data_IF_774833484405
#
_entry.id   IF_774833484405
#
_cell.length_a   1.000
_cell.length_b   1.000
_cell.length_c   1.000
_cell.angle_alpha   90.00
_cell.angle_beta   90.00
_cell.angle_gamma   90.00
#
_symmetry.space_group_name_H-M   'P 1'
#
loop_
_entity.id
_entity.type
_entity.pdbx_description
1 polymer ?
#
# COMPACT_ATOMS: atom_id res chain seq x y z
N UNK A 1 -10.67 18.51 21.22
CA UNK A 1 -9.21 18.65 20.13
C UNK A 1 -9.42 17.01 19.24
N UNK A 2 -9.55 16.60 18.43
CA UNK A 2 -9.60 15.42 17.70
C UNK A 2 -7.55 14.77 17.72
N UNK A 3 -7.65 13.68 18.54
CA UNK A 3 -6.48 13.21 18.63
C UNK A 3 -6.28 12.45 17.69
N UNK A 4 -5.87 12.30 16.95
CA UNK A 4 -5.66 11.49 15.24
C UNK A 4 -4.42 11.12 15.61
N UNK A 5 -4.18 9.56 16.38
CA UNK A 5 -3.16 9.17 16.15
C UNK A 5 -2.93 8.10 15.13
N UNK A 6 -1.24 8.45 14.35
CA UNK A 6 -0.76 7.86 13.08
C UNK A 6 -0.62 6.40 13.22
N UNK A 7 -1.46 5.66 12.54
CA UNK A 7 -1.13 4.00 12.35
C UNK A 7 -0.32 3.75 11.46
N UNK A 8 0.30 2.34 11.34
CA UNK A 8 1.05 1.75 10.25
C UNK A 8 0.12 0.82 9.44
N UNK A 9 -0.99 0.66 9.59
CA UNK A 9 -1.95 -1.00 9.32
C UNK A 9 -1.29 -2.10 9.69
N UNK A 10 -0.68 -3.11 8.57
CA UNK A 10 -0.06 -4.54 8.07
C UNK A 10 1.61 -3.89 8.73
N UNK A 11 1.98 -2.76 8.49
CA UNK A 11 3.29 -2.28 8.38
C UNK A 11 3.82 -1.93 9.88
N UNK A 12 5.36 -1.63 9.82
CA UNK A 12 6.09 -1.26 11.21
C UNK A 12 5.69 0.30 11.08
N UNK A 13 5.92 0.82 12.62
CA UNK A 13 5.41 2.12 12.95
C UNK A 13 6.42 2.96 12.40
N UNK A 14 7.57 2.76 11.95
CA UNK A 14 8.81 3.08 11.70
C UNK A 14 8.89 2.81 9.65
N UNK A 15 8.08 2.03 9.37
CA UNK A 15 7.72 1.80 8.22
C UNK A 15 7.28 3.08 7.06
N UNK A 16 6.07 3.18 7.61
CA UNK A 16 5.05 4.21 7.50
C UNK A 16 3.77 4.71 7.97
N UNK A 17 3.57 6.01 8.00
CA UNK A 17 2.16 6.55 9.02
C UNK A 17 0.94 7.11 7.73
N UNK A 18 0.01 6.10 8.18
CA UNK A 18 -1.46 6.69 7.32
C UNK A 18 -2.07 7.96 8.27
N UNK A 19 -1.94 8.50 7.18
CA UNK A 19 -2.82 10.19 7.64
C UNK A 19 -4.11 10.26 6.94
N UNK A 20 -4.78 8.92 7.31
CA UNK A 20 -6.16 8.84 7.17
C UNK A 20 -6.75 8.13 8.52
N UNK A 21 -7.89 8.74 8.53
CA UNK A 21 -9.05 8.76 10.25
C UNK A 21 -10.01 6.87 9.53
N UNK A 22 -9.36 6.11 10.33
CA UNK A 22 -10.16 4.86 10.76
C UNK A 22 -11.38 4.99 11.07
N UNK A 23 -11.94 4.27 10.11
CA UNK A 23 -13.96 4.43 10.68
C UNK A 23 -14.22 2.55 10.62
N UNK A 24 -14.74 2.51 11.01
CA UNK A 24 -16.09 1.00 10.23
C UNK A 24 -16.88 0.62 9.56
N UNK A 25 -16.41 0.19 8.74
CA UNK A 25 -17.33 -0.06 7.23
C UNK A 25 -18.11 -1.36 7.70
N UNK A 26 -19.57 -1.56 7.07
CA UNK A 26 -19.65 -3.09 7.00
C UNK A 26 -19.66 -3.52 5.64
N UNK A 27 -19.44 -4.49 5.34
CA UNK A 27 -19.09 -5.19 3.98
C UNK A 27 -20.55 -5.25 3.12
N UNK A 28 -19.88 -4.63 2.11
CA UNK A 28 -21.04 -4.58 0.56
C UNK A 28 -20.89 -6.68 0.07
N UNK A 29 -22.35 -7.18 0.28
CA UNK A 29 -22.07 -8.50 -0.80
C UNK A 29 -22.05 -8.02 -1.89
N UNK A 30 -21.54 -8.51 -2.81
CA UNK A 30 -20.65 -8.29 -4.27
C UNK A 30 -22.01 -8.25 -4.93
N UNK A 31 -23.22 -8.98 -5.16
CA UNK A 31 -24.41 -8.87 -5.62
C UNK A 31 -25.21 -7.43 -5.40
N UNK A 32 -24.77 -6.81 -4.14
CA UNK A 32 -25.97 -5.87 -3.72
C UNK A 32 -24.81 -4.49 -3.70
N UNK A 33 -23.50 -4.84 -4.58
CA UNK A 33 -22.69 -4.07 -4.68
C UNK A 33 -22.80 -3.34 -5.94
N UNK A 34 -22.99 -3.77 -6.98
CA UNK A 34 -23.46 -3.71 -8.23
C UNK A 34 -24.67 -2.88 -8.48
N UNK A 35 -25.29 -3.42 -8.13
CA UNK A 35 -26.58 -3.00 -7.81
C UNK A 35 -27.09 -1.51 -7.35
N UNK A 36 -26.15 -1.13 -6.23
CA UNK A 36 -26.01 0.13 -5.69
C UNK A 36 -25.29 0.87 -6.37
N UNK A 37 -24.57 0.59 -6.85
CA UNK A 37 -23.51 1.57 -7.82
C UNK A 37 -24.25 1.45 -9.40
N UNK A 38 -24.94 0.79 -9.80
CA UNK A 38 -26.07 0.90 -10.59
C UNK A 38 -27.17 2.00 -10.65
N UNK A 39 -28.16 1.87 -9.23
CA UNK A 39 -29.16 3.10 -8.82
C UNK A 39 -28.27 4.10 -8.50
N UNK A 40 -27.38 4.71 -8.40
CA UNK A 40 -26.41 6.00 -8.23
C UNK A 40 -26.82 5.92 -6.37
N UNK A 41 -27.22 4.91 -6.09
CA UNK A 41 -27.35 4.80 -4.33
C UNK A 41 -25.86 5.14 -3.42
N UNK A 42 -24.84 4.77 -4.36
CA UNK A 42 -23.58 4.37 -3.31
C UNK A 42 -22.57 4.79 -4.51
N UNK A 43 -21.78 5.08 -4.68
CA UNK A 43 -20.07 5.15 -4.95
C UNK A 43 -19.60 3.59 -4.37
N UNK A 44 -18.93 3.08 -5.71
CA UNK A 44 -18.24 1.81 -5.12
C UNK A 44 -17.11 2.01 -3.87
N UNK A 45 -16.49 3.33 -4.29
CA UNK A 45 -15.25 3.96 -2.85
C UNK A 45 -16.14 3.49 -1.77
N UNK A 46 -17.41 3.71 -1.23
CA UNK A 46 -17.95 3.99 -0.13
C UNK A 46 -18.48 2.50 0.08
N UNK A 47 -17.82 1.33 -0.34
CA UNK A 47 -18.27 0.25 -0.06
C UNK A 47 -17.07 -1.06 0.07
N UNK A 48 -17.24 -1.79 1.15
CA UNK A 48 -16.20 -2.77 1.53
C UNK A 48 -16.72 -4.19 0.95
N UNK A 49 -16.12 -5.13 0.29
CA UNK A 49 -16.32 -6.10 0.04
C UNK A 49 -15.19 -7.13 0.62
N UNK A 50 -15.92 -8.23 1.33
CA UNK A 50 -15.11 -9.38 1.60
C UNK A 50 -14.20 -9.96 0.12
N UNK A 51 -13.32 -10.16 0.97
CA UNK A 51 -11.93 -10.66 0.22
C UNK A 51 -12.18 -12.18 0.48
N UNK A 52 -12.43 -13.43 -0.66
CA UNK A 52 -12.59 -14.95 -0.27
C UNK A 52 -10.83 -15.22 0.44
N UNK A 53 -10.58 -16.37 0.75
CA UNK A 53 -9.68 -16.51 1.30
C UNK A 53 -8.73 -17.02 0.02
N UNK A 54 -7.27 -16.79 -0.56
CA UNK A 54 -6.53 -16.99 -1.50
C UNK A 54 -6.32 -18.72 -1.45
N UNK A 55 -6.93 -19.35 -2.67
CA UNK A 55 -6.67 -20.61 -3.04
C UNK A 55 -5.41 -21.02 -3.16
N UNK A 56 -5.01 -22.42 -2.92
CA UNK A 56 -3.39 -22.94 -2.89
C UNK A 56 -2.85 -22.17 -4.09
N UNK A 57 -3.82 -22.50 -5.38
CA UNK A 57 -3.17 -22.39 -6.44
C UNK A 57 -2.67 -20.69 -6.59
N UNK A 58 -3.62 -20.17 -6.28
CA UNK A 58 -3.42 -18.53 -6.08
C UNK A 58 -2.27 -18.10 -5.27
N UNK A 59 -2.06 -18.75 -4.54
CA UNK A 59 -0.69 -18.34 -3.40
C UNK A 59 0.29 -19.20 -4.37
N UNK A 60 0.38 -20.63 -5.03
CA UNK A 60 1.92 -20.98 -5.63
C UNK A 60 1.98 -19.94 -6.72
N UNK A 61 1.07 -19.57 -7.29
CA UNK A 61 1.14 -18.00 -8.43
C UNK A 61 2.06 -17.02 -7.78
N UNK A 62 1.67 -16.76 -6.46
CA UNK A 62 2.31 -15.28 -5.87
C UNK A 62 3.83 -15.72 -5.41
N UNK A 63 4.09 -17.25 -4.62
CA UNK A 63 5.22 -17.64 -4.86
C UNK A 63 6.11 -17.59 -6.06
N UNK A 64 5.71 -17.99 -7.38
CA UNK A 64 6.58 -17.86 -8.08
C UNK A 64 6.64 -16.40 -9.07
N UNK A 65 6.11 -15.70 -8.29
CA UNK A 65 5.69 -14.21 -9.30
C UNK A 65 6.65 -13.59 -8.09
N UNK A 66 7.01 -14.02 -6.76
CA UNK A 66 7.89 -13.11 -6.11
C UNK A 66 9.31 -13.61 -6.08
N UNK A 67 9.41 -14.87 -6.63
CA UNK A 67 10.39 -15.44 -6.79
C UNK A 67 11.52 -15.30 -7.97
N UNK A 68 10.77 -14.76 -9.16
CA UNK A 68 10.88 -14.59 -10.50
C UNK A 68 10.99 -12.84 -10.71
N UNK A 69 10.78 -12.18 -9.62
CA UNK A 69 10.44 -10.85 -9.75
C UNK A 69 11.32 -10.30 -8.96
N UNK A 70 11.58 -10.57 -7.57
CA UNK A 70 12.00 -10.11 -6.77
C UNK A 70 13.65 -9.39 -6.54
N UNK A 71 14.30 -10.06 -6.79
CA UNK A 71 16.12 -9.52 -7.61
C UNK A 71 15.37 -8.20 -8.34
N UNK A 72 15.03 -8.25 -9.47
CA UNK A 72 14.58 -7.52 -10.76
C UNK A 72 14.55 -6.14 -9.51
N UNK A 73 12.91 -6.05 -8.98
CA UNK A 73 12.25 -5.41 -8.26
C UNK A 73 13.55 -4.56 -6.96
N UNK A 74 13.86 -5.30 -6.82
CA UNK A 74 14.88 -5.14 -5.75
C UNK A 74 16.17 -4.15 -6.04
N UNK A 75 16.51 -4.57 -7.01
CA UNK A 75 17.62 -3.42 -8.08
C UNK A 75 17.01 -2.33 -8.70
N UNK A 76 15.70 -2.45 -9.02
CA UNK A 76 14.68 -1.23 -9.52
C UNK A 76 14.96 -0.27 -8.19
N UNK A 77 14.05 -0.76 -6.99
CA UNK A 77 13.90 0.25 -6.09
C UNK A 77 15.02 0.57 -5.55
N UNK A 78 16.28 -0.06 -5.33
CA UNK A 78 17.52 0.46 -5.09
C UNK A 78 17.86 1.38 -5.60
N UNK A 79 17.90 1.20 -7.25
CA UNK A 79 18.30 2.45 -8.34
C UNK A 79 17.73 3.97 -8.19
N UNK A 80 16.17 3.52 -7.57
CA UNK A 80 15.41 4.37 -7.76
C UNK A 80 16.25 5.31 -6.23
N UNK A 81 16.61 4.42 -5.36
CA UNK A 81 16.26 5.38 -4.20
C UNK A 81 17.90 6.14 -4.03
N UNK A 82 18.95 5.75 -4.85
CA UNK A 82 20.23 5.96 -5.23
C UNK A 82 20.12 6.95 -5.76
N UNK A 83 19.00 7.41 -6.67
CA UNK A 83 19.38 8.21 -7.91
C UNK A 83 17.84 9.86 -7.18
N UNK A 84 17.17 9.25 -5.95
CA UNK A 84 16.31 10.01 -5.46
C UNK A 84 17.57 10.76 -3.99
N UNK A 85 18.53 9.76 -3.23
CA UNK A 85 19.42 10.62 -2.35
C UNK A 85 20.26 11.29 -3.29
N UNK A 86 20.77 11.07 -4.25
CA UNK A 86 21.71 11.63 -5.36
C UNK A 86 20.92 12.75 -5.33
N UNK A 87 19.82 13.47 -5.78
CA UNK A 87 18.88 14.64 -6.42
C UNK A 87 18.69 15.65 -5.14
N UNK A 88 18.41 14.71 -3.64
CA UNK A 88 18.01 15.65 -2.75
C UNK A 88 19.51 16.28 -2.19
N UNK A 89 20.21 15.82 -2.35
CA UNK A 89 21.87 15.96 -1.66
C UNK A 89 21.65 16.41 -0.15
N UNK A 90 22.00 17.13 0.77
CA UNK A 90 21.56 16.98 2.19
C UNK A 90 19.84 17.35 2.71
N UNK A 91 19.01 17.65 1.57
CA UNK A 91 17.94 18.25 2.05
C UNK A 91 17.30 16.38 2.44
N UNK A 92 16.18 16.28 3.19
CA UNK A 92 15.34 15.61 4.18
C UNK A 92 14.42 15.14 3.21
N UNK A 93 14.18 13.81 3.20
CA UNK A 93 13.40 13.37 1.89
C UNK A 93 12.00 12.91 2.03
N UNK A 94 10.91 13.56 2.08
CA UNK A 94 9.61 12.93 2.12
C UNK A 94 9.16 12.52 1.60
N UNK A 95 8.39 10.86 1.57
CA UNK A 95 7.92 10.12 0.37
C UNK A 95 6.63 9.82 0.48
N UNK A 96 5.71 10.33 -0.08
CA UNK A 96 4.11 10.27 0.38
C UNK A 96 4.09 9.66 -1.21
N UNK A 97 2.91 8.35 -0.33
CA UNK A 97 2.36 7.42 -0.97
C UNK A 97 0.50 7.65 -1.02
N UNK A 98 0.09 7.43 -2.77
CA UNK A 98 -1.24 7.04 -2.37
C UNK A 98 -1.50 5.58 -2.31
N UNK A 99 -2.59 5.84 -1.45
CA UNK A 99 -2.91 4.33 -0.92
C UNK A 99 -4.27 3.91 -1.95
N UNK A 100 -4.05 2.15 -2.12
CA UNK A 100 -3.51 1.60 -1.75
C UNK A 100 -2.05 1.06 -2.19
N UNK A 101 -2.34 1.08 -3.64
CA UNK A 101 -1.05 0.41 -4.59
C UNK A 101 0.22 0.97 -4.51
N UNK A 102 0.22 2.91 -4.10
CA UNK A 102 1.43 3.51 -3.98
C UNK A 102 2.20 3.10 -2.47
N UNK A 103 1.40 2.75 -1.69
CA UNK A 103 1.89 2.30 -0.10
C UNK A 103 3.53 1.57 -0.05
N UNK A 104 3.43 0.31 -0.83
CA UNK A 104 4.31 -0.75 -0.39
C UNK A 104 5.91 -0.23 -1.09
N UNK A 105 5.39 0.06 -2.65
CA UNK A 105 6.60 1.18 -3.16
C UNK A 105 7.41 2.07 -2.39
N UNK A 106 6.34 3.18 -1.47
CA UNK A 106 6.84 3.75 -0.52
C UNK A 106 7.53 3.51 0.71
N UNK A 107 7.33 2.50 1.01
CA UNK A 107 8.28 1.24 1.98
C UNK A 107 9.18 1.00 1.73
N UNK A 108 9.05 0.14 0.14
CA UNK A 108 10.67 -0.31 -0.09
C UNK A 108 11.59 0.96 -0.16
N UNK A 109 10.98 2.14 -0.71
CA UNK A 109 12.20 3.37 -0.92
C UNK A 109 12.51 3.91 0.54
N UNK A 110 11.77 3.98 1.51
CA UNK A 110 11.98 4.18 2.80
C UNK A 110 13.05 3.38 3.63
N UNK A 111 12.99 2.26 3.65
CA UNK A 111 13.71 0.82 3.85
C UNK A 111 15.47 1.13 2.74
N UNK A 112 15.11 0.89 1.57
CA UNK A 112 16.19 1.57 0.64
C UNK A 112 16.89 2.64 1.36
N UNK A 113 16.69 3.93 1.48
CA UNK A 113 17.06 5.32 1.99
C UNK A 113 17.71 5.12 3.15
N UNK A 114 16.88 4.14 4.22
CA UNK A 114 17.51 4.29 5.60
C UNK A 114 19.13 3.10 5.21
N UNK A 115 18.85 2.33 4.63
CA UNK A 115 20.02 0.98 4.63
C UNK A 115 21.05 2.27 3.67
N UNK A 116 20.69 2.97 2.94
CA UNK A 116 21.98 4.19 2.90
C UNK A 116 22.61 4.66 3.81
N UNK A 117 21.60 5.18 4.65
CA UNK A 117 22.29 6.08 5.20
C UNK A 117 21.63 7.60 4.97
#
# INVERSE_FOLDING_TARGET
MSHFAPFSGSYKPDDVHFLLKPIVMEMTPVDLKEELIQSGKMHYSDMLSQEPEPTRWHLDLFTRALDSGAARLAREVSDLARELARRAGDEPIVLVSLVRAGVPLGVMLHQALRAMG
#
